data_IF_574599904377
#
_entry.id   IF_574599904377
#
_cell.length_a   1.000
_cell.length_b   1.000
_cell.length_c   1.000
_cell.angle_alpha   90.00
_cell.angle_beta   90.00
_cell.angle_gamma   90.00
#
_symmetry.space_group_name_H-M   'P 1'
#
loop_
_entity.id
_entity.type
_entity.pdbx_description
1 polymer ?
#
# COMPACT_ATOMS: atom_id res chain seq x y z
N UNK A 1 -71.73 -47.34 -34.43
CA UNK A 1 -71.14 -46.94 -35.65
C UNK A 1 -70.63 -46.00 -35.89
N UNK A 2 -69.26 -45.69 -36.88
CA UNK A 2 -68.14 -46.49 -37.10
C UNK A 2 -67.48 -45.99 -38.02
N UNK A 3 -67.11 -44.86 -38.03
CA UNK A 3 -66.11 -44.17 -39.04
C UNK A 3 -64.09 -43.87 -38.44
N UNK A 4 -63.55 -44.82 -39.61
CA UNK A 4 -62.27 -44.42 -38.78
C UNK A 4 -61.31 -43.71 -39.99
N UNK A 5 -60.89 -42.62 -39.74
CA UNK A 5 -59.26 -42.05 -40.66
C UNK A 5 -58.18 -41.98 -39.58
N UNK A 6 -56.48 -41.64 -39.83
CA UNK A 6 -55.54 -41.39 -38.99
C UNK A 6 -55.19 -40.11 -39.33
N UNK A 7 -54.86 -39.75 -38.47
CA UNK A 7 -53.24 -38.54 -37.93
C UNK A 7 -53.30 -37.61 -37.06
N UNK A 8 -52.80 -38.17 -36.15
CA UNK A 8 -51.18 -37.86 -35.48
C UNK A 8 -50.15 -36.39 -35.63
N UNK A 9 -49.43 -36.61 -34.40
CA UNK A 9 -48.42 -35.11 -33.94
C UNK A 9 -49.55 -34.04 -33.37
N UNK A 10 -49.68 -33.91 -32.40
CA UNK A 10 -48.08 -33.52 -31.57
C UNK A 10 -47.77 -31.96 -32.01
N UNK A 11 -47.73 -31.08 -31.01
CA UNK A 11 -47.85 -30.77 -29.54
C UNK A 11 -48.15 -29.13 -29.57
N UNK A 12 -49.39 -28.68 -28.19
CA UNK A 12 -49.67 -28.33 -26.99
C UNK A 12 -48.16 -28.30 -26.58
N UNK A 13 -48.14 -27.59 -25.37
CA UNK A 13 -48.75 -26.38 -24.80
C UNK A 13 -47.55 -25.46 -24.28
N UNK A 14 -47.77 -24.12 -23.75
CA UNK A 14 -48.58 -22.88 -22.80
C UNK A 14 -48.14 -21.55 -23.50
N UNK A 15 -48.99 -20.90 -23.77
CA UNK A 15 -49.95 -19.71 -22.90
C UNK A 15 -49.39 -19.54 -21.11
N UNK A 16 -49.81 -18.41 -20.34
CA UNK A 16 -50.47 -17.39 -20.77
C UNK A 16 -50.50 -16.02 -19.85
N UNK A 17 -51.67 -15.31 -19.93
CA UNK A 17 -52.09 -14.05 -19.19
C UNK A 17 -51.24 -12.71 -19.52
N UNK A 18 -52.00 -11.54 -19.39
CA UNK A 18 -52.32 -10.25 -19.76
C UNK A 18 -52.26 -9.30 -18.34
N UNK A 19 -52.56 -7.57 -18.57
CA UNK A 19 -52.67 -6.99 -17.66
C UNK A 19 -51.61 -5.82 -17.56
N UNK A 20 -51.47 -5.10 -18.02
CA UNK A 20 -52.03 -3.89 -17.37
C UNK A 20 -51.21 -2.95 -16.32
N UNK A 21 -50.84 -2.12 -15.94
CA UNK A 21 -51.59 -0.90 -16.30
C UNK A 21 -51.08 0.40 -17.34
N UNK A 22 -51.79 1.89 -16.99
CA UNK A 22 -51.72 2.94 -17.81
C UNK A 22 -51.40 4.25 -17.35
N UNK A 23 -50.59 5.63 -17.60
CA UNK A 23 -50.48 6.58 -16.66
C UNK A 23 -49.71 6.58 -15.62
N UNK A 24 -49.36 7.51 -15.29
CA UNK A 24 -49.15 9.16 -15.62
C UNK A 24 -48.39 10.24 -15.61
N UNK A 25 -48.16 11.31 -16.44
CA UNK A 25 -47.19 12.62 -16.60
C UNK A 25 -45.90 12.50 -16.85
N UNK A 26 -45.14 13.11 -17.83
CA UNK A 26 -44.96 14.19 -17.57
C UNK A 26 -44.09 15.09 -16.44
N UNK A 27 -43.13 15.95 -16.67
CA UNK A 27 -42.99 16.21 -17.47
C UNK A 27 -41.29 16.16 -18.07
N UNK A 28 -40.42 16.87 -19.03
CA UNK A 28 -38.89 16.72 -19.63
C UNK A 28 -38.10 17.53 -18.75
N UNK A 29 -36.95 16.81 -18.40
CA UNK A 29 -35.22 17.77 -18.21
C UNK A 29 -34.06 16.75 -18.12
N UNK A 30 -33.35 16.75 -19.45
CA UNK A 30 -32.07 16.65 -19.62
C UNK A 30 -31.12 15.60 -18.62
N UNK A 31 -30.92 14.10 -19.31
CA UNK A 31 -29.98 13.65 -19.30
C UNK A 31 -28.87 13.32 -20.73
N UNK A 32 -27.81 13.67 -20.92
CA UNK A 32 -27.32 13.39 -22.07
C UNK A 32 -27.33 12.04 -22.28
N UNK A 33 -26.33 11.30 -23.71
CA UNK A 33 -26.54 10.04 -24.04
C UNK A 33 -25.52 9.51 -22.52
N UNK A 34 -25.54 8.30 -22.31
CA UNK A 34 -25.44 7.30 -21.64
C UNK A 34 -23.57 7.46 -21.82
N UNK A 35 -22.73 7.51 -20.40
CA UNK A 35 -22.03 8.05 -20.08
C UNK A 35 -21.10 6.55 -20.63
N UNK A 36 -19.89 6.88 -21.47
CA UNK A 36 -19.16 5.77 -21.94
C UNK A 36 -18.27 5.21 -20.42
N UNK A 37 -18.24 3.90 -20.43
CA UNK A 37 -18.11 3.66 -18.86
C UNK A 37 -16.42 3.28 -19.06
N UNK A 38 -16.07 4.16 -19.10
CA UNK A 38 -14.30 3.66 -18.88
C UNK A 38 -14.11 4.10 -17.56
N UNK A 39 -14.34 2.95 -16.72
CA UNK A 39 -13.84 2.35 -16.00
C UNK A 39 -12.62 1.57 -16.29
N UNK A 40 -11.62 1.83 -16.59
CA UNK A 40 -10.88 1.57 -17.47
C UNK A 40 -9.44 1.10 -16.83
N UNK A 41 -9.50 2.12 -16.05
CA UNK A 41 -8.26 2.56 -14.95
C UNK A 41 -7.93 1.64 -14.03
N UNK A 42 -7.51 0.79 -13.71
CA UNK A 42 -6.97 -0.25 -12.61
C UNK A 42 -6.56 0.55 -11.26
N UNK A 43 -7.83 0.38 -10.25
CA UNK A 43 -6.94 1.24 -9.02
C UNK A 43 -5.29 1.84 -8.40
N UNK A 44 -4.68 2.93 -8.35
CA UNK A 44 -3.14 3.14 -7.75
C UNK A 44 -2.83 2.27 -6.59
N UNK A 45 -2.05 2.05 -6.64
CA UNK A 45 -1.53 1.33 -6.03
C UNK A 45 -1.91 1.47 -4.76
N UNK A 46 -1.92 2.06 -3.67
CA UNK A 46 -2.29 2.38 -2.37
C UNK A 46 -4.05 1.63 -2.03
N UNK A 47 -5.21 2.01 -3.26
CA UNK A 47 -6.06 2.04 -3.37
C UNK A 47 -6.23 0.16 -3.61
N UNK A 48 -5.56 -0.09 -4.25
CA UNK A 48 -5.52 -1.41 -4.72
C UNK A 48 -5.57 -2.64 -3.20
N UNK A 49 -4.39 -1.72 -2.54
CA UNK A 49 -3.89 -2.56 -1.46
C UNK A 49 -4.56 -2.29 -0.25
N UNK A 50 -5.05 -1.44 -0.12
CA UNK A 50 -6.79 -0.79 0.71
C UNK A 50 -7.43 -1.82 0.39
N UNK A 51 -8.05 -1.67 -0.86
CA UNK A 51 -9.39 -2.37 -1.06
C UNK A 51 -9.60 -3.76 -0.96
N UNK A 52 -7.39 -4.41 -0.76
CA UNK A 52 -7.48 -5.87 -0.31
C UNK A 52 -7.69 -5.94 1.45
N UNK A 53 -7.09 -5.03 2.38
CA UNK A 53 -6.50 -5.02 3.43
C UNK A 53 -8.34 -4.95 4.16
N UNK A 54 -8.82 -4.05 3.43
CA UNK A 54 -10.49 -4.19 4.22
C UNK A 54 -11.34 -5.11 3.83
N UNK A 55 -11.13 -6.01 2.85
CA UNK A 55 -11.75 -7.11 2.07
C UNK A 55 -10.60 -8.09 3.25
N UNK A 56 -9.98 -7.90 3.69
CA UNK A 56 -9.66 -9.65 4.98
C UNK A 56 -8.38 -10.36 3.93
N UNK A 57 -8.42 -9.79 2.66
CA UNK A 57 -7.72 -10.54 1.28
C UNK A 57 -5.73 -10.48 1.73
N UNK A 58 -5.43 -10.65 2.58
CA UNK A 58 -3.94 -10.32 3.15
C UNK A 58 -3.26 -11.31 2.04
N UNK A 59 -3.69 -12.49 1.45
CA UNK A 59 -3.08 -13.15 0.08
C UNK A 59 -3.08 -11.88 -0.99
N UNK A 60 -4.12 -11.61 -1.11
CA UNK A 60 -3.88 -10.96 -2.34
C UNK A 60 -2.82 -9.41 -1.94
N UNK A 61 -3.17 -8.74 -1.32
CA UNK A 61 -2.02 -7.70 -0.58
C UNK A 61 -0.67 -8.08 -0.94
N UNK A 62 -0.34 -9.16 -0.52
CA UNK A 62 1.04 -10.08 -0.01
C UNK A 62 1.56 -9.91 -1.44
N UNK A 63 0.65 -10.36 -2.73
CA UNK A 63 0.95 -10.50 -4.33
C UNK A 63 0.83 -9.08 -4.94
N UNK A 64 0.22 -8.30 -4.86
CA UNK A 64 0.24 -6.67 -5.02
C UNK A 64 1.75 -6.35 -4.56
N UNK A 65 2.07 -6.36 -3.30
CA UNK A 65 3.23 -5.85 -3.14
C UNK A 65 4.97 -6.76 -3.66
N UNK A 66 4.79 -7.99 -3.70
CA UNK A 66 5.87 -8.59 -4.19
C UNK A 66 5.36 -8.55 -5.98
N UNK A 67 4.57 -8.05 -6.52
CA UNK A 67 4.46 -7.68 -7.99
C UNK A 67 5.30 -6.48 -8.09
N UNK A 68 4.75 -5.42 -7.10
CA UNK A 68 5.54 -3.87 -7.23
C UNK A 68 6.64 -3.93 -6.55
N UNK A 69 7.43 -5.02 -5.62
CA UNK A 69 8.98 -4.76 -5.31
C UNK A 69 9.47 -5.60 -6.58
N UNK A 70 9.36 -6.66 -7.19
CA UNK A 70 9.71 -6.97 -8.61
C UNK A 70 9.87 -5.66 -9.89
N UNK A 71 8.30 -5.10 -9.68
CA UNK A 71 8.77 -3.89 -10.42
C UNK A 71 9.90 -2.90 -10.55
N UNK A 72 9.88 -2.50 -8.72
CA UNK A 72 11.20 -1.78 -8.36
C UNK A 72 11.99 -2.16 -8.57
N UNK A 73 12.59 -3.59 -8.56
CA UNK A 73 14.35 -4.43 -8.44
C UNK A 73 14.31 -4.14 -10.43
N UNK A 74 13.50 -4.54 -11.14
CA UNK A 74 13.47 -4.43 -12.19
C UNK A 74 14.06 -3.03 -12.66
N UNK A 75 13.81 -2.06 -12.27
CA UNK A 75 13.34 -0.85 -12.94
C UNK A 75 14.62 0.20 -11.92
N UNK A 76 15.41 -0.56 -10.74
CA UNK A 76 16.21 0.06 -10.49
C UNK A 76 18.19 0.20 -11.26
N UNK A 77 17.64 -0.20 -12.20
CA UNK A 77 18.77 -0.45 -13.35
C UNK A 77 18.58 1.17 -14.20
N UNK A 78 17.80 1.48 -14.48
CA UNK A 78 17.21 2.55 -15.39
C UNK A 78 16.56 3.74 -14.74
N UNK A 79 17.72 4.67 -15.09
CA UNK A 79 16.82 6.39 -14.55
C UNK A 79 15.80 6.44 -15.47
N UNK A 80 14.53 7.07 -14.81
CA UNK A 80 13.56 7.26 -15.42
C UNK A 80 12.37 8.09 -14.51
N UNK A 81 11.84 8.78 -14.34
CA UNK A 81 10.93 10.41 -13.71
C UNK A 81 9.61 9.53 -12.77
N UNK A 82 10.70 10.02 -11.06
CA UNK A 82 10.05 9.71 -9.98
C UNK A 82 8.33 9.54 -9.64
N UNK A 83 7.45 10.23 -10.76
CA UNK A 83 6.38 10.96 -10.03
C UNK A 83 5.44 9.57 -9.82
N UNK A 84 5.39 8.55 -10.92
CA UNK A 84 4.63 7.56 -11.01
C UNK A 84 5.41 6.01 -10.29
N UNK A 85 6.47 6.16 -9.83
CA UNK A 85 6.96 5.04 -9.79
C UNK A 85 7.47 4.76 -7.97
N UNK A 86 6.72 3.51 -8.12
CA UNK A 86 6.72 2.86 -6.13
C UNK A 86 7.62 3.02 -5.55
N UNK A 87 8.47 3.84 -4.81
CA UNK A 87 9.63 4.25 -3.88
C UNK A 87 9.49 3.00 -3.01
N UNK A 88 10.73 2.82 -2.45
CA UNK A 88 11.21 1.67 -1.40
C UNK A 88 10.39 2.28 -0.29
N UNK A 89 10.24 3.52 -0.12
CA UNK A 89 9.46 3.84 0.77
C UNK A 89 8.06 3.66 0.96
N UNK A 90 7.06 3.40 0.22
CA UNK A 90 6.07 3.04 -0.03
C UNK A 90 6.31 2.09 0.08
N UNK A 91 6.93 1.14 -0.33
CA UNK A 91 7.07 -0.27 -0.36
C UNK A 91 6.64 -0.95 0.74
N UNK A 92 8.22 -0.39 1.58
CA UNK A 92 7.91 -0.85 3.27
C UNK A 92 6.60 -0.09 4.13
N UNK A 93 6.08 0.95 3.82
CA UNK A 93 4.69 1.38 4.05
C UNK A 93 3.56 0.65 3.97
N UNK A 94 3.60 0.13 2.52
CA UNK A 94 2.59 -1.33 2.29
C UNK A 94 3.05 -2.77 3.21
N UNK A 95 4.27 -3.18 3.07
CA UNK A 95 4.99 -4.55 3.66
C UNK A 95 4.72 -4.13 5.38
N UNK A 96 4.45 -2.41 6.44
CA UNK A 96 3.90 -2.28 7.36
C UNK A 96 2.52 -2.34 7.97
N UNK A 97 1.73 -2.38 6.64
CA UNK A 97 0.64 -1.82 6.74
C UNK A 97 -0.25 -3.58 6.90
N UNK A 98 0.07 -4.46 5.81
CA UNK A 98 0.11 -5.92 5.71
C UNK A 98 0.10 -6.51 7.03
N UNK A 99 1.83 -6.33 7.29
CA UNK A 99 1.95 -6.73 9.27
C UNK A 99 1.07 -6.20 9.92
N UNK A 100 0.85 -5.02 10.47
CA UNK A 100 -0.62 -4.65 10.92
C UNK A 100 -1.69 -5.25 10.63
N UNK A 101 -2.52 -5.47 9.92
CA UNK A 101 -3.99 -6.27 9.34
C UNK A 101 -3.52 -8.09 9.81
N UNK A 102 -2.48 -8.05 9.47
CA UNK A 102 -2.01 -9.53 9.98
C UNK A 102 -2.09 -9.52 11.47
N UNK A 103 -1.99 -8.64 12.61
CA UNK A 103 -1.54 -8.40 13.93
C UNK A 103 0.11 -8.61 14.03
N UNK A 104 0.36 -8.43 13.09
CA UNK A 104 1.85 -8.92 13.76
C UNK A 104 2.59 -7.39 13.88
N UNK A 105 2.05 -6.63 15.04
CA UNK A 105 2.85 -5.71 15.24
C UNK A 105 4.46 -5.39 15.64
N UNK A 106 5.18 -6.52 15.68
CA UNK A 106 6.71 -6.76 15.79
C UNK A 106 7.13 -6.59 14.76
N UNK A 107 6.63 -7.19 13.76
CA UNK A 107 7.32 -7.18 11.94
C UNK A 107 6.99 -5.89 11.50
N UNK A 108 5.64 -5.38 11.48
CA UNK A 108 5.32 -3.54 11.28
C UNK A 108 6.26 -3.33 11.44
N UNK A 109 7.04 -3.13 13.26
CA UNK A 109 7.96 -1.94 13.78
C UNK A 109 9.00 -2.32 13.31
N UNK A 110 9.27 -3.31 13.08
CA UNK A 110 10.69 -4.00 12.57
C UNK A 110 10.89 -3.56 10.58
N UNK A 111 9.90 -3.45 9.99
CA UNK A 111 9.70 -2.76 8.72
C UNK A 111 10.16 -1.11 8.40
N UNK A 112 9.37 -0.92 9.66
CA UNK A 112 9.35 0.42 9.82
C UNK A 112 10.74 1.03 10.33
N UNK A 113 11.01 0.21 11.15
CA UNK A 113 12.57 0.79 11.73
C UNK A 113 13.86 1.07 10.35
N UNK A 114 13.70 -0.10 10.15
CA UNK A 114 14.81 -0.47 8.45
C UNK A 114 14.34 0.53 7.61
N UNK A 115 13.02 0.93 7.30
CA UNK A 115 12.51 2.24 6.32
C UNK A 115 13.18 3.54 6.74
N UNK A 116 12.74 3.93 7.70
CA UNK A 116 13.28 5.21 8.56
C UNK A 116 14.95 5.48 8.82
N UNK A 117 15.52 3.97 9.10
CA UNK A 117 16.88 4.12 8.82
C UNK A 117 17.99 4.83 7.47
N UNK A 118 16.99 4.31 6.55
CA UNK A 118 17.21 4.50 5.18
C UNK A 118 16.50 6.07 4.63
N UNK A 119 15.16 6.06 5.12
CA UNK A 119 14.79 7.44 4.76
C UNK A 119 14.15 8.41 5.79
N UNK A 120 15.33 8.50 6.80
CA UNK A 120 14.73 9.17 7.57
C UNK A 120 13.89 10.34 8.13
N UNK A 121 13.83 11.17 6.79
CA UNK A 121 12.84 12.80 7.00
C UNK A 121 11.20 12.33 5.91
N UNK A 122 11.17 10.91 5.89
CA UNK A 122 9.72 10.42 5.67
C UNK A 122 8.40 10.80 6.48
N UNK A 123 7.60 11.67 6.21
CA UNK A 123 7.03 11.85 6.85
C UNK A 123 5.92 10.92 7.19
N UNK A 124 5.73 9.79 6.10
CA UNK A 124 3.97 8.66 6.37
C UNK A 124 4.91 7.27 6.32
N UNK A 125 6.08 7.49 7.04
CA UNK A 125 7.07 5.97 7.74
C UNK A 125 6.87 6.76 9.33
N UNK A 126 7.05 7.98 9.75
CA UNK A 126 7.79 8.44 10.86
C UNK A 126 5.79 8.42 11.47
N UNK A 127 4.56 8.95 11.21
CA UNK A 127 3.42 8.74 11.29
C UNK A 127 2.90 7.23 11.65
N UNK A 128 2.85 6.49 10.53
CA UNK A 128 2.57 5.00 10.77
C UNK A 128 3.35 4.74 11.79
N UNK A 129 4.93 4.34 11.70
CA UNK A 129 5.21 3.96 13.29
C UNK A 129 5.14 4.57 14.84
N UNK A 130 4.78 5.95 14.61
CA UNK A 130 3.78 6.31 15.63
C UNK A 130 2.38 5.52 15.90
N UNK A 131 1.74 5.01 14.89
CA UNK A 131 0.25 4.74 14.62
C UNK A 131 0.80 3.15 15.40
N UNK A 132 1.66 1.98 14.91
CA UNK A 132 2.10 0.45 15.72
C UNK A 132 2.66 0.91 16.94
N UNK A 133 3.49 1.97 17.30
CA UNK A 133 3.52 2.06 18.89
C UNK A 133 2.73 2.53 19.83
N UNK A 134 1.35 3.27 19.28
CA UNK A 134 0.09 3.22 20.40
C UNK A 134 -0.66 2.01 20.37
N UNK A 135 -0.29 1.48 18.91
CA UNK A 135 -1.55 0.14 19.08
C UNK A 135 -1.04 -0.80 20.04
N UNK A 136 0.43 -0.67 20.15
CA UNK A 136 1.38 -2.05 20.83
C UNK A 136 1.57 -1.76 22.16
N UNK A 137 1.04 -0.02 23.04
CA UNK A 137 0.42 0.70 24.17
C UNK A 137 2.09 0.90 24.66
N UNK A 138 3.00 1.39 23.58
CA UNK A 138 4.32 1.71 23.61
C UNK A 138 4.35 3.32 22.88
N UNK A 139 3.46 3.80 24.04
CA UNK A 139 2.99 5.51 23.75
C UNK A 139 4.18 6.42 24.39
N UNK A 140 4.74 6.50 25.65
CA UNK A 140 6.07 6.87 25.69
C UNK A 140 7.18 6.92 25.18
N UNK A 141 7.15 5.78 24.39
CA UNK A 141 8.71 5.27 23.69
C UNK A 141 8.85 6.14 22.07
N UNK A 142 7.63 6.56 21.52
CA UNK A 142 7.85 6.76 20.31
C UNK A 142 8.64 8.09 19.71
N UNK A 143 8.54 9.37 20.75
CA UNK A 143 9.37 10.19 20.47
C UNK A 143 10.73 9.93 20.31
N UNK A 144 11.80 9.39 21.67
CA UNK A 144 13.13 8.81 21.77
C UNK A 144 12.93 7.97 20.91
N UNK A 145 11.99 6.85 20.15
CA UNK A 145 12.25 5.86 18.90
C UNK A 145 12.53 7.14 17.60
N UNK A 146 11.38 7.92 17.61
CA UNK A 146 11.81 8.99 16.29
C UNK A 146 12.79 9.57 16.56
N UNK A 147 13.24 10.29 17.48
CA UNK A 147 14.42 11.31 17.42
C UNK A 147 16.05 10.01 17.28
N UNK A 148 16.21 9.06 18.05
CA UNK A 148 16.96 8.01 17.47
C UNK A 148 17.31 7.58 15.88
N UNK A 149 15.80 7.37 15.26
CA UNK A 149 15.93 6.72 13.74
C UNK A 149 16.26 8.16 12.81
N UNK A 150 16.18 9.46 13.41
CA UNK A 150 16.06 10.58 12.58
C UNK A 150 17.68 10.98 12.84
N UNK A 151 18.64 10.80 13.74
CA UNK A 151 19.91 11.43 13.94
C UNK A 151 21.01 10.36 13.33
N UNK A 152 21.06 9.34 13.16
CA UNK A 152 22.14 8.15 12.67
C UNK A 152 22.88 9.00 11.27
N UNK A 153 21.91 10.22 11.00
CA UNK A 153 22.97 10.83 9.56
C UNK A 153 24.31 11.26 10.48
N UNK A 154 24.20 11.48 11.43
CA UNK A 154 25.59 12.43 12.30
C UNK A 154 26.74 11.54 12.59
N UNK A 155 27.03 10.71 11.50
CA UNK A 155 28.59 10.30 11.40
C UNK A 155 29.50 11.50 11.87
N UNK A 156 29.78 12.10 12.96
CA UNK A 156 30.39 13.22 13.46
C UNK A 156 31.76 12.49 14.59
N UNK A 157 32.69 12.28 13.65
CA UNK A 157 33.70 11.52 14.55
C UNK A 157 34.59 12.37 15.06
N UNK A 158 34.11 13.18 15.88
CA UNK A 158 34.83 14.27 16.81
C UNK A 158 33.89 14.32 18.10
N UNK A 159 34.81 13.55 18.69
CA UNK A 159 34.44 13.13 20.63
C UNK A 159 35.54 12.41 20.86
N UNK A 160 36.73 12.47 21.55
CA UNK A 160 37.98 11.79 21.73
C UNK A 160 38.76 11.73 20.17
N UNK A 161 39.82 12.23 20.02
CA UNK A 161 41.26 12.52 21.09
C UNK A 161 41.60 13.40 21.19
N UNK A 162 41.52 14.53 22.01
CA UNK A 162 41.96 15.46 22.59
C UNK A 162 43.19 15.74 23.53
N UNK A 163 43.73 14.49 23.11
CA UNK A 163 45.11 14.01 23.85
C UNK A 163 46.24 14.52 23.09
N UNK A 164 47.35 15.26 23.01
CA UNK A 164 48.53 15.18 22.43
C UNK A 164 49.45 14.86 23.63
N UNK A 165 49.83 13.93 23.21
CA UNK A 165 51.34 13.30 24.09
C UNK A 165 52.65 14.47 24.06
N UNK A 166 52.55 15.18 24.85
CA UNK A 166 54.03 16.22 24.80
C UNK A 166 55.25 15.46 24.48
N UNK A 167 55.45 15.22 23.40
CA UNK A 167 56.72 14.37 23.25
C UNK A 167 57.98 14.97 23.42
N UNK A 168 58.97 14.65 24.47
CA UNK A 168 59.85 15.03 25.45
C UNK A 168 60.68 15.20 24.23
N UNK A 169 61.54 15.94 23.55
CA UNK A 169 62.68 16.43 22.76
C UNK A 169 63.63 16.32 23.43
N UNK A 170 64.36 15.25 23.62
CA UNK A 170 65.78 15.16 23.78
C UNK A 170 66.48 16.15 23.18
N UNK A 171 67.13 17.19 23.79
CA UNK A 171 67.89 17.76 22.68
C UNK A 171 69.29 17.85 23.73
N UNK A 172 70.47 17.01 23.32
CA UNK A 172 71.72 17.32 23.59
C UNK A 172 72.22 18.67 23.27
N UNK A 173 73.26 19.23 24.77
CA UNK A 173 74.20 19.99 24.74
C UNK A 173 75.32 19.65 25.12
N UNK A 174 76.46 19.26 24.69
CA UNK A 174 77.52 19.42 24.95
C UNK A 174 78.40 20.78 24.82
N UNK A 175 78.77 21.50 25.49
CA UNK A 175 79.24 22.71 25.49
C UNK A 175 79.99 23.34 27.16
#
# INVERSE_FOLDING_TARGET
>A
MGSKHKGLSEMMVQMPRTQSDLRDRVDGRNQPGSTAKEVGEAPPFENALRAALDADRIADARTLVANAEAVLFAHEAVEASPSDRMTQAQLAAAKARIAIATGDGAAARAILVQAIERNPKTPALRTLMTEVMMAEGRATDVRPVLQHLGNDGSLGPDASDDVMPTSPTLKDTSG
#
